data_IF_060242604275
#
_entry.id   IF_060242604275
#
_cell.length_a   1.000
_cell.length_b   1.000
_cell.length_c   1.000
_cell.angle_alpha   90.00
_cell.angle_beta   90.00
_cell.angle_gamma   90.00
#
_symmetry.space_group_name_H-M   'P 1'
#
loop_
_entity.id
_entity.type
_entity.pdbx_description
1 polymer ?
#
# COMPACT_ATOMS: atom_id res chain seq x y z
N UNK A 1 3.96 10.76 -1.34
CA UNK A 1 4.96 9.86 -1.26
C UNK A 1 4.87 8.06 -1.42
N UNK A 2 5.16 7.37 -2.28
CA UNK A 2 5.14 5.83 -2.21
C UNK A 2 5.91 4.81 -0.85
N UNK A 3 4.94 5.08 -0.18
CA UNK A 3 5.34 4.03 0.90
C UNK A 3 5.10 2.59 0.86
N UNK A 4 6.19 1.59 1.22
CA UNK A 4 5.72 0.35 1.20
C UNK A 4 4.81 -0.49 2.67
N UNK A 5 4.04 -1.02 2.12
CA UNK A 5 3.60 -1.26 3.34
C UNK A 5 3.26 -2.77 3.72
N UNK A 6 2.62 -3.43 4.62
CA UNK A 6 2.06 -4.53 4.88
C UNK A 6 2.47 -5.64 3.65
N UNK A 7 3.07 -6.58 4.26
CA UNK A 7 3.56 -7.64 2.46
C UNK A 7 2.64 -9.02 2.69
N UNK A 8 1.69 -9.24 3.94
CA UNK A 8 0.77 -10.65 3.96
C UNK A 8 -0.17 -9.54 4.45
N UNK A 9 -1.15 -10.87 4.58
CA UNK A 9 -2.64 -10.66 5.28
C UNK A 9 -2.01 -10.70 6.79
N UNK A 10 -3.22 -10.32 7.89
CA UNK A 10 -2.39 -10.53 9.46
C UNK A 10 -2.39 -11.61 9.14
N UNK A 11 -3.34 -12.58 9.36
CA UNK A 11 -3.72 -13.83 9.74
C UNK A 11 -3.76 -14.89 8.22
N UNK A 12 -4.30 -15.18 7.28
CA UNK A 12 -4.35 -15.65 6.10
C UNK A 12 -3.08 -15.62 5.29
N UNK A 13 -3.11 -16.75 4.55
CA UNK A 13 -2.52 -16.77 3.77
C UNK A 13 -2.53 -15.97 2.42
N UNK A 14 -1.32 -15.61 1.41
CA UNK A 14 -1.41 -14.43 0.55
C UNK A 14 -2.32 -15.27 -0.79
N UNK A 15 -3.37 -14.97 -0.83
CA UNK A 15 -3.85 -15.38 -2.38
C UNK A 15 -3.80 -14.11 -3.44
N UNK A 16 -3.21 -14.26 -4.32
CA UNK A 16 -2.76 -13.53 -5.44
C UNK A 16 -4.44 -13.35 -6.14
N UNK A 17 -4.42 -12.80 -7.48
CA UNK A 17 -5.42 -12.30 -8.44
C UNK A 17 -4.81 -12.49 -9.91
N UNK A 18 -3.78 -12.88 -9.98
CA UNK A 18 -3.10 -13.21 -11.14
C UNK A 18 -3.99 -13.83 -12.45
N UNK A 19 -5.20 -14.77 -12.52
CA UNK A 19 -5.80 -14.79 -13.23
C UNK A 19 -6.83 -13.47 -13.67
N UNK A 20 -6.66 -12.50 -13.44
CA UNK A 20 -7.41 -11.41 -13.82
C UNK A 20 -6.50 -10.05 -13.90
N UNK A 21 -5.49 -10.14 -13.44
CA UNK A 21 -4.82 -8.97 -13.55
C UNK A 21 -3.34 -9.12 -14.02
N UNK A 22 -2.68 -10.41 -14.51
CA UNK A 22 -1.56 -10.64 -15.21
C UNK A 22 -0.65 -11.15 -14.05
N UNK A 23 0.55 -11.36 -15.02
CA UNK A 23 1.61 -12.23 -13.71
C UNK A 23 2.26 -10.87 -12.91
N UNK A 24 2.46 -9.73 -13.57
CA UNK A 24 3.46 -8.43 -13.21
C UNK A 24 1.78 -7.96 -12.35
N UNK A 25 0.98 -8.15 -12.88
CA UNK A 25 -0.36 -6.97 -11.91
C UNK A 25 -0.87 -6.09 -13.08
N UNK A 26 -0.18 -6.03 -14.00
CA UNK A 26 -0.28 -4.89 -14.78
C UNK A 26 -0.12 -5.06 -16.35
N UNK A 27 -0.26 -6.39 -16.36
CA UNK A 27 0.19 -6.76 -18.20
C UNK A 27 -0.19 -6.16 -19.03
N UNK A 28 -0.27 -5.95 -20.19
CA UNK A 28 -0.36 -5.16 -21.80
C UNK A 28 -0.03 -3.53 -21.26
N UNK A 29 1.27 -3.35 -20.91
CA UNK A 29 1.39 -1.79 -20.84
C UNK A 29 3.28 -2.30 -20.42
N UNK A 30 3.98 -1.50 -21.23
CA UNK A 30 5.65 -1.49 -20.74
C UNK A 30 6.01 -0.58 -19.92
N UNK A 31 6.55 -0.90 -18.69
CA UNK A 31 6.67 0.38 -18.07
C UNK A 31 7.70 0.90 -18.32
N UNK A 32 8.58 2.11 -18.20
CA UNK A 32 9.66 2.69 -17.98
C UNK A 32 10.43 2.30 -16.66
N UNK A 33 12.04 2.05 -16.62
CA UNK A 33 13.05 1.48 -15.33
C UNK A 33 12.30 2.23 -14.32
N UNK A 34 12.17 1.30 -13.21
CA UNK A 34 12.24 2.26 -11.76
C UNK A 34 13.28 2.15 -10.49
N UNK A 35 13.08 3.16 -9.59
CA UNK A 35 14.58 3.41 -8.98
C UNK A 35 13.31 2.74 -7.60
N UNK A 36 14.74 2.59 -6.41
CA UNK A 36 14.28 2.05 -5.29
C UNK A 36 14.11 3.37 -4.89
N UNK A 37 14.96 4.25 -5.26
CA UNK A 37 15.19 5.86 -4.55
C UNK A 37 13.94 6.29 -4.03
N UNK A 38 12.89 6.02 -5.36
CA UNK A 38 11.30 6.28 -5.19
C UNK A 38 10.71 6.40 -4.52
N UNK A 39 11.17 4.93 -3.62
CA UNK A 39 10.23 4.68 -2.67
C UNK A 39 10.54 5.31 -1.42
N UNK A 40 9.89 6.24 -0.44
CA UNK A 40 9.94 6.44 0.98
C UNK A 40 10.41 5.10 1.97
N UNK A 41 11.33 5.56 2.86
CA UNK A 41 12.21 4.89 3.22
C UNK A 41 11.04 3.85 5.05
N UNK A 42 10.15 5.47 5.34
CA UNK A 42 8.60 4.97 6.50
C UNK A 42 8.04 4.16 5.99
N UNK A 43 7.51 3.28 6.93
CA UNK A 43 6.58 2.37 6.49
C UNK A 43 5.10 2.86 6.44
N UNK A 44 4.28 2.14 5.72
CA UNK A 44 2.87 3.21 5.02
C UNK A 44 1.90 3.54 6.26
N UNK A 45 1.71 2.50 7.44
CA UNK A 45 1.18 2.99 8.54
C UNK A 45 2.13 3.47 9.09
N UNK A 46 3.13 4.01 9.25
CA UNK A 46 3.81 5.16 10.14
C UNK A 46 3.54 6.23 9.33
N UNK A 47 3.26 6.40 8.10
CA UNK A 47 3.49 7.45 7.27
C UNK A 47 2.00 8.11 7.30
N UNK A 48 0.93 7.18 7.24
CA UNK A 48 -0.36 7.58 7.66
C UNK A 48 -0.48 8.00 9.00
N UNK A 49 -0.33 7.49 9.66
CA UNK A 49 -0.34 7.72 11.50
C UNK A 49 0.18 9.42 11.46
N UNK A 50 1.35 9.33 10.87
CA UNK A 50 2.29 10.53 10.74
C UNK A 50 1.33 12.11 10.20
N UNK A 51 0.57 11.44 9.01
CA UNK A 51 -0.16 12.40 7.90
C UNK A 51 -1.31 12.67 8.62
N UNK A 52 -2.15 11.75 9.22
CA UNK A 52 -3.74 11.99 9.91
C UNK A 52 -3.17 12.79 11.42
N UNK A 53 -2.10 12.74 12.09
CA UNK A 53 -1.84 13.23 13.38
C UNK A 53 -1.44 14.93 13.38
N UNK A 54 -0.67 15.10 12.00
CA UNK A 54 -0.31 16.12 11.65
C UNK A 54 -1.76 17.37 10.53
N UNK A 55 -2.71 16.25 10.19
CA UNK A 55 -3.75 16.82 9.56
C UNK A 55 -4.77 18.30 10.33
N UNK A 56 -5.06 19.38 10.18
CA UNK A 56 -5.43 20.88 10.61
C UNK A 56 -7.06 20.05 10.33
N UNK A 57 -7.11 19.62 9.68
CA UNK A 57 -8.76 18.95 8.76
C UNK A 57 -9.16 17.28 8.74
N UNK A 58 -10.12 16.83 8.91
CA UNK A 58 -10.36 15.25 8.88
C UNK A 58 -10.10 14.90 7.44
N UNK A 59 -8.83 13.45 7.22
CA UNK A 59 -8.12 13.26 6.07
C UNK A 59 -9.11 12.15 6.00
N UNK A 60 -9.42 12.24 4.30
CA UNK A 60 -10.11 11.00 3.84
C UNK A 60 -9.25 10.11 3.54
N UNK A 61 -9.67 8.53 3.76
CA UNK A 61 -8.90 7.54 2.85
C UNK A 61 -9.52 6.99 2.03
N UNK A 62 -8.96 6.40 1.35
CA UNK A 62 -9.65 5.37 -0.15
C UNK A 62 -9.09 4.54 -0.02
N UNK A 63 -9.16 3.29 0.36
CA UNK A 63 -8.69 1.95 0.66
C UNK A 63 -9.57 0.88 -0.36
N UNK A 64 -8.64 1.04 -1.83
CA UNK A 64 -9.14 0.34 -2.95
C UNK A 64 -8.14 -1.60 -2.69
N UNK A 65 -7.61 -1.54 -1.92
CA UNK A 65 -7.14 -3.16 -2.00
C UNK A 65 -7.49 -3.84 -0.36
N UNK A 66 -6.42 -4.93 0.08
CA UNK A 66 -6.88 -5.55 1.39
C UNK A 66 -6.57 -4.46 2.13
N UNK A 67 -7.34 -4.06 3.28
CA UNK A 67 -7.91 -3.36 4.35
C UNK A 67 -6.49 -3.62 5.85
N UNK A 68 -5.42 -4.69 5.47
CA UNK A 68 -4.43 -5.09 6.03
C UNK A 68 -3.92 -3.60 6.82
N UNK A 69 -3.31 -2.79 6.43
CA UNK A 69 -2.83 -1.23 6.43
C UNK A 69 -3.71 -0.57 7.99
N UNK A 70 -4.87 -0.75 7.21
CA UNK A 70 -5.58 0.44 7.96
C UNK A 70 -5.87 -0.63 9.15
N UNK A 71 -6.01 -1.83 9.20
CA UNK A 71 -6.50 -2.66 10.71
C UNK A 71 -5.01 -2.38 11.65
N UNK A 72 -3.75 -2.33 11.13
CA UNK A 72 -2.76 -2.20 11.68
C UNK A 72 -2.89 -1.07 12.45
N UNK A 73 -3.07 0.33 11.49
CA UNK A 73 -3.30 1.25 11.77
C UNK A 73 -4.19 1.53 12.75
N UNK A 74 -5.28 0.75 13.36
CA UNK A 74 -6.21 1.28 13.96
C UNK A 74 -6.15 0.54 15.59
N UNK A 75 -4.72 -0.18 15.32
CA UNK A 75 -4.77 -1.48 16.41
C UNK A 75 -4.14 -0.68 17.75
#
# INVERSE_FOLDING_TARGET
>A
PVHRGASRPLLNEIVDAIPVHGESGMDGYEFPPISEKDLASTHAVEAMKTALLNSEEPVTIIAIGPLTNIAILLS
#
